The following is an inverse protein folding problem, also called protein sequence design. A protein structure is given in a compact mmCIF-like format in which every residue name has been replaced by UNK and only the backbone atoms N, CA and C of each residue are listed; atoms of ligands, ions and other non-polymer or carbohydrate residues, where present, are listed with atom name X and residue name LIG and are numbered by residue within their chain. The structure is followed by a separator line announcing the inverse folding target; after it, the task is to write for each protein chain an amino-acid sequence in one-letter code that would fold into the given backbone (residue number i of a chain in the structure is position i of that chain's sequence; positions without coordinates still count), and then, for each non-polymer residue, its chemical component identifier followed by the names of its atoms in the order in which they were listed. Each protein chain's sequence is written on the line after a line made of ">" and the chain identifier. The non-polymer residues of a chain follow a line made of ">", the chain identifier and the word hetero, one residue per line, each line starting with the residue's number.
data_IF_514000110253
#
_entry.id   IF_514000110253
#
_cell.length_a   1.000
_cell.length_b   1.000
_cell.length_c   1.000
_cell.angle_alpha   90.00
_cell.angle_beta   90.00
_cell.angle_gamma   90.00
#
_symmetry.space_group_name_H-M   'P 1'
#
loop_
_entity.id
_entity.type
_entity.pdbx_description
1 polymer ?
#
# COMPACT_ATOMS: atom_id res chain seq x y z
N UNK A 1 -3.23 -1.39 -4.70
CA UNK A 1 -4.13 -0.94 -4.72
C UNK A 1 -4.95 -0.44 -3.46
N UNK A 2 -5.37 1.10 -3.42
CA UNK A 2 -5.91 0.90 -2.18
C UNK A 2 -7.80 1.06 -2.13
N UNK A 3 -8.69 0.79 -1.51
CA UNK A 3 -9.86 0.70 -2.25
C UNK A 3 -10.59 1.71 -0.78
N UNK A 4 -11.22 2.71 -0.83
CA UNK A 4 -11.96 3.93 -0.04
C UNK A 4 -13.15 4.21 -0.53
N UNK A 5 -14.45 4.48 -0.29
CA UNK A 5 -15.63 4.67 -0.89
C UNK A 5 -15.67 6.17 -0.51
N UNK A 6 -15.42 6.56 0.24
CA UNK A 6 -14.88 7.50 1.41
C UNK A 6 -14.08 8.60 0.48
N UNK A 7 -13.22 7.94 -0.34
CA UNK A 7 -12.33 9.03 -0.78
C UNK A 7 -12.58 9.19 -1.88
N UNK A 8 -13.56 8.58 -2.63
CA UNK A 8 -14.02 8.69 -4.37
C UNK A 8 -15.02 9.70 -3.56
N UNK A 9 -16.33 9.55 -2.53
CA UNK A 9 -17.12 10.25 -2.73
C UNK A 9 -16.47 12.32 -2.37
N UNK A 10 -15.56 12.18 -1.31
CA UNK A 10 -14.83 13.48 -0.70
C UNK A 10 -13.99 13.92 -1.56
N UNK A 11 -13.16 13.48 -2.46
CA UNK A 11 -12.05 13.55 -2.99
C UNK A 11 -12.70 14.69 -4.42
N UNK A 12 -11.36 15.42 -5.05
CA UNK A 12 -11.84 16.05 -6.33
C UNK A 12 -10.63 15.93 -7.35
N UNK A 13 -10.70 16.54 -8.16
CA UNK A 13 -9.22 16.93 -9.76
C UNK A 13 -8.42 17.51 -8.58
N UNK A 14 -7.38 17.63 -8.48
CA UNK A 14 -6.62 18.71 -8.06
C UNK A 14 -6.59 18.92 -6.77
N UNK A 15 -7.12 17.72 -5.81
CA UNK A 15 -6.65 17.88 -4.77
C UNK A 15 -5.40 16.92 -4.24
N UNK A 16 -4.79 17.19 -3.02
CA UNK A 16 -3.31 16.88 -2.98
C UNK A 16 -3.93 15.61 -1.68
N UNK A 17 -3.34 14.51 -2.44
CA UNK A 17 -3.49 13.34 -1.01
C UNK A 17 -1.86 12.71 -0.79
N UNK A 18 -2.15 12.84 0.27
CA UNK A 18 -0.85 11.82 1.15
C UNK A 18 -1.20 10.56 1.51
N UNK A 19 -0.63 9.41 1.13
CA UNK A 19 -0.86 7.97 1.27
C UNK A 19 0.13 7.06 2.26
N UNK A 20 0.03 7.16 3.21
CA UNK A 20 0.41 6.05 4.61
C UNK A 20 0.46 4.42 4.25
N UNK A 21 0.89 4.11 2.96
CA UNK A 21 0.66 2.31 2.99
C UNK A 21 0.61 1.41 3.73
N UNK A 22 1.51 1.70 4.96
CA UNK A 22 2.03 0.69 6.09
C UNK A 22 0.77 1.19 6.96
N UNK A 23 0.36 2.18 7.64
CA UNK A 23 -0.85 2.53 8.53
C UNK A 23 -2.23 2.12 7.77
N UNK A 24 -2.15 2.38 6.37
CA UNK A 24 -3.52 2.47 5.59
C UNK A 24 -4.39 3.16 5.68
N UNK A 25 -3.50 4.61 5.83
CA UNK A 25 -3.68 6.04 6.17
C UNK A 25 -4.05 6.68 4.75
N UNK A 26 -5.00 7.11 4.57
CA UNK A 26 -4.62 8.42 3.51
C UNK A 26 -5.15 9.87 3.74
N UNK A 27 -4.50 10.89 3.83
CA UNK A 27 -5.09 12.63 4.05
C UNK A 27 -4.67 13.28 2.77
N UNK A 28 -6.15 13.84 3.04
CA UNK A 28 -6.58 15.13 1.56
C UNK A 28 -6.01 16.35 2.17
N UNK A 29 -4.49 16.94 2.01
CA UNK A 29 -4.07 18.10 2.35
C UNK A 29 -4.54 19.29 1.84
N UNK A 30 -5.61 19.33 0.77
CA UNK A 30 -6.65 20.11 0.93
C UNK A 30 -7.25 20.50 1.20
N UNK A 31 -8.25 19.60 2.09
CA UNK A 31 -9.60 19.73 2.76
C UNK A 31 -9.22 19.16 3.79
N UNK A 32 -8.00 18.99 4.71
CA UNK A 32 -7.79 18.62 5.98
C UNK A 32 -9.04 17.53 6.60
N UNK A 33 -8.68 16.28 5.47
CA UNK A 33 -9.39 15.04 5.85
C UNK A 33 -8.58 14.06 6.26
N UNK A 34 -8.78 12.93 6.31
CA UNK A 34 -8.26 11.79 7.04
C UNK A 34 -8.93 10.13 6.69
N UNK A 35 -8.67 9.54 5.81
CA UNK A 35 -9.50 7.97 5.73
C UNK A 35 -8.95 7.49 5.84
N UNK A 36 -9.34 6.13 6.31
CA UNK A 36 -9.03 4.80 6.63
C UNK A 36 -9.12 3.91 5.50
N UNK A 37 -8.02 3.54 5.26
CA UNK A 37 -8.23 2.01 3.53
C UNK A 37 -7.61 0.80 5.26
N UNK A 38 -8.52 -0.22 4.25
CA UNK A 38 -7.99 -2.00 4.32
C UNK A 38 -5.97 -1.49 5.01
N UNK A 39 -5.73 -2.72 5.69
CA UNK A 39 -4.25 -2.91 5.59
C UNK A 39 -3.94 -3.65 4.25
N UNK A 40 -2.78 -3.41 3.57
CA UNK A 40 -2.46 -4.36 2.62
C UNK A 40 -1.85 -6.05 3.84
N UNK A 41 -2.14 -7.01 3.04
CA UNK A 41 -1.60 -8.24 3.53
C UNK A 41 -0.23 -7.94 3.75
N UNK A 42 0.68 -8.82 4.55
CA UNK A 42 2.06 -8.91 4.24
C UNK A 42 2.90 -8.86 3.73
N UNK A 43 2.69 -10.04 2.53
CA UNK A 43 2.85 -10.74 1.61
C UNK A 43 2.97 -9.54 0.56
N UNK A 44 2.23 -8.87 0.18
CA UNK A 44 1.71 -7.35 -0.58
C UNK A 44 2.80 -6.78 -0.14
N UNK A 45 3.15 -6.49 1.12
CA UNK A 45 3.86 -5.43 2.21
C UNK A 45 5.53 -5.54 2.01
N UNK A 46 5.40 -7.23 1.81
CA UNK A 46 7.18 -7.52 1.55
C UNK A 46 7.51 -7.61 -0.18
N UNK A 47 6.67 -7.67 -1.05
CA UNK A 47 6.40 -7.64 -2.43
C UNK A 47 7.09 -6.56 -2.86
N UNK A 48 6.15 -5.03 -1.97
CA UNK A 48 6.48 -3.32 -2.25
C UNK A 48 8.28 -3.45 -1.49
N UNK A 49 8.24 -3.94 -0.71
CA UNK A 49 9.66 -3.42 0.16
C UNK A 49 10.86 -3.88 -0.88
N UNK A 50 10.54 -5.12 -1.47
CA UNK A 50 11.68 -5.51 -2.30
C UNK A 50 11.85 -4.90 -3.55
N UNK A 51 10.74 -4.24 -3.56
CA UNK A 51 10.83 -3.69 -4.89
C UNK A 51 10.23 -4.13 -5.92
N UNK A 52 9.31 -5.11 -6.29
CA UNK A 52 8.59 -5.58 -6.91
C UNK A 52 8.81 -7.55 -7.16
N UNK A 53 7.38 -7.82 -7.38
CA UNK A 53 7.25 -9.27 -7.45
C UNK A 53 8.31 -10.40 -8.04
N UNK A 54 8.57 -9.69 -9.22
CA UNK A 54 10.29 -10.70 -9.24
C UNK A 54 11.56 -10.27 -8.12
N UNK A 55 11.19 -9.71 -7.87
CA UNK A 55 12.73 -9.90 -6.70
C UNK A 55 12.20 -10.41 -5.68
N UNK A 56 10.92 -10.49 -5.21
CA UNK A 56 10.09 -11.34 -3.88
C UNK A 56 9.92 -12.89 -4.80
N UNK A 57 10.33 -13.18 -5.50
CA UNK A 57 9.93 -14.70 -5.88
C UNK A 57 11.10 -15.32 -5.94
N UNK A 58 12.43 -14.40 -6.20
CA UNK A 58 13.97 -14.56 -6.36
C UNK A 58 14.41 -14.58 -4.54
N UNK A 59 13.85 -14.37 -4.06
CA UNK A 59 14.35 -14.16 -2.46
C UNK A 59 13.65 -15.29 -1.83
N UNK A 60 12.31 -15.68 -2.00
CA UNK A 60 11.36 -16.28 -1.79
C UNK A 60 11.92 -18.08 -2.57
N UNK A 61 12.37 -18.44 -3.18
CA UNK A 61 13.01 -19.35 -4.01
C UNK A 61 14.39 -19.74 -3.20
N UNK A 62 15.40 -18.46 -3.00
CA UNK A 62 16.49 -18.71 -2.10
C UNK A 62 15.78 -19.12 -1.06
N UNK A 63 15.41 -18.72 -0.44
CA UNK A 63 15.42 -18.61 1.15
C UNK A 63 14.48 -20.44 1.40
N UNK A 64 13.86 -21.11 0.23
CA UNK A 64 13.20 -22.21 0.41
C UNK A 64 14.42 -23.35 -0.10
N UNK A 65 15.00 -22.92 -0.50
CA UNK A 65 16.69 -24.02 -0.84
C UNK A 65 17.47 -23.93 0.56
N UNK A 66 17.32 -23.02 0.82
CA UNK A 66 18.35 -22.96 2.61
C UNK A 66 18.00 -23.37 3.52
N UNK A 67 16.78 -23.64 3.20
CA UNK A 67 15.44 -24.24 4.46
C UNK A 67 15.73 -25.81 4.69
N UNK A 68 16.20 -26.61 2.84
CA UNK A 68 15.92 -27.90 3.16
C UNK A 68 17.99 -28.12 3.33
#
# INVERSE_FOLDING_TARGET
>A
IFESIEVVEQCSQGDMLEADTIQGVIKNLTKDKVYKTNLLPEFIQKIIAVGGLRKYVKEELKRREENV
#
